data_IF_271919572746
#
_entry.id   IF_271919572746
#
_cell.length_a   1.000
_cell.length_b   1.000
_cell.length_c   1.000
_cell.angle_alpha   90.00
_cell.angle_beta   90.00
_cell.angle_gamma   90.00
#
_symmetry.space_group_name_H-M   'P 1'
#
loop_
_entity.id
_entity.type
_entity.pdbx_description
1 polymer ?
#
# COMPACT_ATOMS: atom_id res chain seq x y z
N UNK A 1 -10.23 -33.56 -53.21
CA UNK A 1 -11.46 -32.68 -53.59
C UNK A 1 -13.05 -32.61 -52.92
N UNK A 2 -12.89 -31.43 -52.46
CA UNK A 2 -14.62 -32.01 -51.27
C UNK A 2 -14.17 -32.21 -50.21
N UNK A 3 -15.46 -31.58 -49.17
CA UNK A 3 -16.10 -30.43 -49.15
C UNK A 3 -15.65 -29.67 -47.54
N UNK A 4 -16.14 -28.12 -48.25
CA UNK A 4 -16.00 -27.13 -47.20
C UNK A 4 -17.29 -26.98 -46.27
N UNK A 5 -17.92 -27.53 -45.24
CA UNK A 5 -18.99 -27.98 -44.84
C UNK A 5 -18.97 -28.18 -43.39
N UNK A 6 -18.76 -26.54 -43.10
CA UNK A 6 -19.23 -25.85 -41.31
C UNK A 6 -19.18 -24.58 -40.91
N UNK A 7 -19.38 -23.95 -42.37
CA UNK A 7 -19.33 -22.47 -42.15
C UNK A 7 -21.26 -21.80 -42.28
N UNK A 8 -21.81 -22.67 -42.25
CA UNK A 8 -23.43 -22.25 -42.24
C UNK A 8 -24.32 -22.05 -40.92
N UNK A 9 -24.81 -20.82 -40.96
CA UNK A 9 -25.93 -21.10 -39.74
C UNK A 9 -27.01 -21.02 -40.34
N UNK A 10 -28.49 -21.30 -40.08
CA UNK A 10 -29.43 -22.13 -40.47
C UNK A 10 -30.40 -21.56 -41.55
N UNK A 11 -29.83 -19.47 -41.42
CA UNK A 11 -30.38 -18.68 -42.51
C UNK A 11 -29.77 -18.27 -43.96
N UNK A 12 -28.54 -19.17 -44.26
CA UNK A 12 -28.34 -19.27 -45.65
C UNK A 12 -27.68 -17.85 -46.13
N UNK A 13 -27.36 -17.12 -45.57
CA UNK A 13 -26.44 -16.13 -45.53
C UNK A 13 -25.08 -16.38 -45.37
N UNK A 14 -24.29 -15.86 -46.28
CA UNK A 14 -22.96 -15.62 -46.91
C UNK A 14 -22.20 -14.87 -46.14
N UNK A 15 -21.22 -15.19 -45.03
CA UNK A 15 -20.69 -13.94 -44.29
C UNK A 15 -19.52 -13.15 -45.46
N UNK A 16 -19.65 -11.92 -45.41
CA UNK A 16 -19.00 -11.34 -46.56
C UNK A 16 -17.39 -11.24 -45.45
N UNK A 17 -16.53 -12.00 -45.79
CA UNK A 17 -14.92 -12.14 -45.07
C UNK A 17 -14.22 -10.49 -45.55
N UNK A 18 -14.45 -9.82 -44.46
CA UNK A 18 -13.81 -7.92 -44.51
C UNK A 18 -12.03 -8.03 -44.17
N UNK A 19 -11.19 -7.86 -45.00
CA UNK A 19 -10.07 -7.84 -45.01
C UNK A 19 -9.43 -6.19 -44.57
N UNK A 20 -9.03 -5.58 -43.32
CA UNK A 20 -8.62 -4.11 -43.22
C UNK A 20 -7.37 -4.39 -42.43
N UNK A 21 -6.33 -3.19 -42.58
CA UNK A 21 -5.15 -2.99 -41.77
C UNK A 21 -5.84 -2.91 -40.02
N UNK A 22 -4.90 -3.47 -39.16
CA UNK A 22 -5.28 -3.76 -38.13
C UNK A 22 -3.96 -2.63 -37.35
N UNK A 23 -4.79 -2.16 -35.84
CA UNK A 23 -3.97 -1.44 -35.23
C UNK A 23 -4.26 -2.02 -33.26
N UNK A 24 -3.52 -2.65 -33.03
CA UNK A 24 -3.61 -2.73 -31.58
C UNK A 24 -3.81 -1.75 -30.42
N UNK A 25 -5.02 -0.96 -29.79
CA UNK A 25 -4.57 -0.46 -28.90
C UNK A 25 -3.87 -1.16 -27.58
N UNK A 26 -3.49 -0.08 -26.87
CA UNK A 26 -3.15 -0.45 -25.42
C UNK A 26 -4.60 0.58 -24.24
N UNK A 27 -4.28 -0.03 -23.41
CA UNK A 27 -5.36 0.29 -22.60
C UNK A 27 -6.86 1.25 -23.20
N UNK A 28 -7.38 0.59 -24.08
CA UNK A 28 -8.51 0.91 -24.22
C UNK A 28 -8.92 0.27 -25.63
N UNK A 29 -10.85 0.26 -25.52
CA UNK A 29 -11.24 0.08 -26.32
C UNK A 29 -12.16 0.66 -27.10
N UNK A 30 -12.08 0.85 -28.30
CA UNK A 30 -13.33 1.49 -28.89
C UNK A 30 -14.48 0.70 -29.58
N UNK A 31 -16.08 1.19 -28.69
CA UNK A 31 -17.32 1.00 -28.95
C UNK A 31 -17.70 1.49 -30.31
N UNK A 32 -18.70 0.79 -31.23
CA UNK A 32 -19.30 1.30 -32.03
C UNK A 32 -19.90 2.80 -31.82
N UNK A 33 -19.57 3.31 -33.03
CA UNK A 33 -20.25 4.68 -33.32
C UNK A 33 -19.95 5.89 -32.03
N UNK A 34 -18.98 5.34 -31.78
CA UNK A 34 -18.00 6.06 -30.28
C UNK A 34 -16.88 6.91 -31.29
N UNK A 35 -16.75 8.32 -31.09
CA UNK A 35 -15.29 9.10 -31.75
C UNK A 35 -14.56 9.41 -30.78
N UNK A 36 -13.02 9.06 -30.54
CA UNK A 36 -12.17 8.98 -30.36
C UNK A 36 -10.69 9.61 -30.43
N UNK A 37 -9.92 10.07 -30.24
CA UNK A 37 -8.49 10.00 -30.87
C UNK A 37 -7.99 9.26 -30.27
N UNK A 38 -7.03 8.32 -31.34
CA UNK A 38 -6.08 7.04 -30.88
C UNK A 38 -4.73 7.31 -30.88
N UNK A 39 -3.76 7.13 -30.37
CA UNK A 39 -2.14 8.26 -30.46
C UNK A 39 -1.75 6.37 -30.60
N UNK A 40 -0.87 6.48 -31.86
CA UNK A 40 0.05 5.36 -32.40
C UNK A 40 1.38 6.02 -32.17
N UNK A 41 2.38 5.13 -32.07
CA UNK A 41 3.34 5.62 -31.99
C UNK A 41 4.86 4.50 -32.85
N UNK A 42 4.38 3.23 -32.76
CA UNK A 42 4.79 2.07 -33.42
C UNK A 42 4.91 2.43 -34.60
N UNK A 43 5.73 2.16 -35.50
CA UNK A 43 6.26 2.07 -36.68
C UNK A 43 4.87 1.12 -38.03
N UNK A 44 5.10 -0.09 -37.07
CA UNK A 44 3.55 -0.93 -38.14
C UNK A 44 2.61 -0.61 -38.03
N UNK A 45 2.30 0.14 -36.90
CA UNK A 45 0.46 0.94 -36.41
C UNK A 45 0.77 1.89 -37.27
N UNK A 46 1.78 3.08 -37.17
CA UNK A 46 1.50 4.38 -37.95
C UNK A 46 1.43 3.71 -39.68
N UNK A 47 2.06 2.53 -40.32
CA UNK A 47 1.92 2.48 -41.45
C UNK A 47 0.96 1.86 -41.43
N UNK A 48 0.26 1.03 -40.57
CA UNK A 48 -0.97 0.29 -40.85
C UNK A 48 -2.18 1.35 -40.94
N UNK A 49 -2.07 2.63 -40.40
CA UNK A 49 -2.75 3.76 -40.49
C UNK A 49 -2.88 4.26 -41.34
N UNK A 50 -1.43 4.75 -42.23
CA UNK A 50 -1.07 5.37 -43.71
C UNK A 50 -1.84 4.17 -45.10
N UNK A 51 -1.51 2.95 -44.59
CA UNK A 51 -2.15 1.99 -45.75
C UNK A 51 -3.99 2.25 -45.81
N UNK A 52 -4.57 2.32 -44.38
CA UNK A 52 -5.99 2.59 -44.10
C UNK A 52 -6.37 4.15 -44.96
N UNK A 53 -5.39 5.21 -44.69
CA UNK A 53 -5.75 6.48 -45.39
C UNK A 53 -5.80 6.53 -47.28
N UNK A 54 -5.17 5.25 -47.57
CA UNK A 54 -4.74 5.76 -48.94
C UNK A 54 -5.66 4.85 -49.53
N UNK A 55 -6.49 4.09 -48.53
CA UNK A 55 -7.80 2.75 -48.88
C UNK A 55 -9.14 3.66 -49.10
N UNK A 56 -9.90 3.32 -48.18
CA UNK A 56 -11.36 3.45 -47.97
C UNK A 56 -11.91 4.48 -46.89
N UNK A 57 -10.20 4.67 -45.96
CA UNK A 57 -10.07 5.19 -44.64
C UNK A 57 -10.28 4.23 -43.86
N UNK A 58 -11.12 3.16 -43.45
CA UNK A 58 -11.47 1.82 -42.65
C UNK A 58 -9.75 1.36 -42.14
N UNK A 59 -10.44 1.22 -41.06
CA UNK A 59 -9.13 0.63 -39.65
C UNK A 59 -10.08 -0.60 -39.07
N UNK A 60 -9.34 -1.77 -38.51
CA UNK A 60 -9.48 -2.63 -37.77
C UNK A 60 -8.88 -1.81 -36.22
N UNK A 61 -9.51 -2.02 -35.35
CA UNK A 61 -8.85 -1.68 -33.87
C UNK A 61 -9.37 -2.59 -33.26
N UNK A 62 -8.12 -3.32 -32.45
CA UNK A 62 -8.90 -4.48 -31.62
C UNK A 62 -7.79 -3.51 -29.93
N UNK A 63 -8.06 -4.16 -28.57
CA UNK A 63 -7.53 -4.18 -27.29
C UNK A 63 -6.66 -5.33 -27.28
N UNK A 64 -5.01 -4.68 -26.82
CA UNK A 64 -4.36 -6.08 -26.10
C UNK A 64 -4.89 -6.67 -25.21
N UNK A 65 -4.83 -7.39 -24.55
CA UNK A 65 -4.90 -7.99 -23.44
C UNK A 65 -3.64 -7.84 -22.38
N UNK A 66 -2.47 -7.91 -22.45
CA UNK A 66 -1.14 -7.13 -21.99
C UNK A 66 -0.64 -5.70 -22.85
N UNK A 67 -0.65 -4.53 -22.24
CA UNK A 67 -0.11 -3.29 -22.92
C UNK A 67 1.16 -3.49 -23.02
N UNK A 68 1.84 -3.88 -22.04
CA UNK A 68 3.59 -4.06 -22.13
C UNK A 68 4.06 -5.34 -23.58
N UNK A 69 3.38 -5.41 -23.86
CA UNK A 69 3.72 -6.71 -25.14
C UNK A 69 4.04 -5.48 -26.43
N UNK A 70 5.37 -5.93 -26.92
CA UNK A 70 5.69 -4.67 -27.76
C UNK A 70 5.28 -4.82 -29.16
N UNK A 71 5.39 -6.89 -29.71
CA UNK A 71 4.53 -7.21 -30.93
C UNK A 71 3.41 -8.35 -30.65
N UNK A 72 2.22 -7.94 -30.22
CA UNK A 72 1.12 -8.22 -30.23
C UNK A 72 0.78 -9.50 -31.23
N UNK A 73 0.50 -10.62 -30.79
CA UNK A 73 0.25 -12.28 -31.50
C UNK A 73 -0.78 -12.24 -31.91
N UNK A 74 -1.69 -12.89 -32.56
CA UNK A 74 -3.15 -13.38 -32.38
C UNK A 74 -3.44 -13.49 -31.03
N UNK A 75 -2.72 -14.07 -29.80
CA UNK A 75 -3.47 -14.56 -28.37
C UNK A 75 -3.33 -13.37 -27.91
N UNK A 76 -2.21 -12.80 -28.34
CA UNK A 76 -2.11 -11.24 -27.15
C UNK A 76 -3.39 -10.14 -27.62
N UNK A 77 -4.49 -10.32 -28.22
CA UNK A 77 -5.15 -9.33 -28.48
C UNK A 77 -6.50 -10.20 -28.44
N UNK A 78 -7.17 -9.10 -27.99
CA UNK A 78 -8.80 -9.74 -27.85
C UNK A 78 -9.67 -10.01 -29.17
N UNK A 79 -10.40 -11.58 -29.17
CA UNK A 79 -10.94 -12.14 -30.80
C UNK A 79 -11.89 -10.76 -31.05
N UNK A 80 -12.44 -10.50 -30.07
CA UNK A 80 -13.51 -9.41 -30.82
C UNK A 80 -12.88 -7.47 -30.88
N UNK A 81 -12.86 -7.07 -31.67
CA UNK A 81 -12.43 -5.67 -32.19
C UNK A 81 -13.58 -4.56 -32.98
N UNK A 82 -13.48 -3.80 -33.14
CA UNK A 82 -14.58 -2.74 -33.89
C UNK A 82 -13.57 -1.98 -35.40
N UNK A 83 -14.48 -2.27 -36.37
CA UNK A 83 -13.85 -2.06 -37.94
C UNK A 83 -14.59 -0.17 -37.09
N UNK A 84 -13.51 0.93 -37.70
CA UNK A 84 -13.12 1.83 -37.08
C UNK A 84 -13.04 2.89 -38.52
N UNK A 85 -13.64 4.57 -38.54
CA UNK A 85 -13.22 4.94 -39.84
C UNK A 85 -12.32 5.99 -39.43
N UNK A 86 -11.46 6.19 -40.13
CA UNK A 86 -10.46 7.54 -39.74
C UNK A 86 -10.56 8.36 -40.27
N UNK A 87 -11.07 9.44 -39.43
CA UNK A 87 -12.21 10.92 -40.13
C UNK A 87 -10.82 12.01 -39.65
N UNK A 88 -9.75 11.65 -39.55
CA UNK A 88 -8.24 12.77 -39.05
C UNK A 88 -7.12 12.12 -38.85
N UNK A 89 -6.34 12.84 -39.11
CA UNK A 89 -4.99 12.38 -39.12
C UNK A 89 -3.89 13.41 -39.08
N UNK A 90 -3.58 13.46 -37.37
CA UNK A 90 -2.37 14.64 -37.36
C UNK A 90 -0.74 13.86 -37.02
N UNK A 91 -0.10 14.06 -37.95
CA UNK A 91 1.48 13.87 -36.82
C UNK A 91 2.07 14.63 -35.82
N UNK A 92 2.22 14.74 -35.07
CA UNK A 92 3.08 15.58 -34.08
C UNK A 92 4.61 15.58 -34.48
N UNK A 93 4.93 16.46 -33.83
CA UNK A 93 6.49 16.56 -33.69
C UNK A 93 7.75 15.58 -33.30
N UNK A 94 6.78 14.79 -32.17
CA UNK A 94 7.81 13.80 -32.02
C UNK A 94 7.77 12.24 -32.33
N UNK A 95 7.26 12.40 -33.85
CA UNK A 95 7.17 11.36 -34.75
C UNK A 95 5.74 10.35 -34.18
N UNK A 96 5.11 10.76 -33.36
CA UNK A 96 3.49 9.90 -32.46
C UNK A 96 2.47 10.49 -33.67
N UNK A 97 1.25 9.63 -34.21
CA UNK A 97 0.45 10.08 -35.03
C UNK A 97 -0.99 10.01 -34.13
N UNK A 98 -1.74 10.81 -34.23
CA UNK A 98 -3.08 11.53 -33.26
C UNK A 98 -4.35 11.08 -34.30
N UNK A 99 -4.57 9.66 -34.60
CA UNK A 99 -6.00 9.56 -35.28
C UNK A 99 -6.70 9.74 -34.62
N UNK A 100 -7.98 10.76 -35.50
CA UNK A 100 -8.93 10.57 -35.01
C UNK A 100 -10.17 9.54 -35.78
N UNK A 101 -10.87 8.82 -35.09
CA UNK A 101 -11.71 7.31 -35.36
C UNK A 101 -12.98 7.38 -34.57
N UNK A 102 -13.92 6.89 -35.67
CA UNK A 102 -15.05 7.14 -35.41
C UNK A 102 -15.69 5.21 -35.65
N UNK A 103 -15.99 4.44 -34.31
CA UNK A 103 -16.33 3.40 -34.61
C UNK A 103 -17.49 2.87 -35.29
N UNK A 104 -17.97 1.89 -36.04
CA UNK A 104 -18.35 1.89 -37.09
C UNK A 104 -19.41 0.01 -36.78
N UNK A 105 -18.68 -0.81 -36.49
CA UNK A 105 -19.34 -2.19 -36.13
C UNK A 105 -18.08 -3.34 -35.23
N UNK A 106 -18.81 -4.01 -34.22
CA UNK A 106 -18.14 -4.77 -34.00
C UNK A 106 -17.55 -5.90 -35.04
N UNK A 107 -16.51 -5.92 -35.02
CA UNK A 107 -15.88 -7.50 -35.73
C UNK A 107 -15.06 -8.63 -34.74
N UNK A 108 -15.44 -10.06 -35.15
CA UNK A 108 -14.86 -10.80 -34.73
C UNK A 108 -13.42 -11.54 -35.95
N UNK A 109 -12.47 -11.03 -35.49
CA UNK A 109 -11.06 -11.85 -35.43
C UNK A 109 -10.71 -13.17 -36.35
N UNK A 110 -10.61 -13.41 -37.28
CA UNK A 110 -10.54 -15.02 -37.69
C UNK A 110 -8.79 -15.42 -38.09
N UNK A 111 -8.11 -14.40 -38.73
CA UNK A 111 -6.89 -14.72 -39.34
C UNK A 111 -6.13 -13.03 -39.03
N UNK A 112 -5.27 -13.32 -38.36
CA UNK A 112 -3.90 -12.39 -38.42
C UNK A 112 -2.90 -12.83 -39.22
N UNK A 113 -2.46 -11.54 -40.18
CA UNK A 113 -1.37 -11.60 -41.37
C UNK A 113 -0.62 -10.27 -40.88
N UNK A 114 0.81 -10.47 -41.13
CA UNK A 114 2.24 -9.57 -40.57
C UNK A 114 2.99 -10.22 -42.23
N UNK A 115 2.76 -9.83 -43.38
CA UNK A 115 3.25 -9.97 -44.81
C UNK A 115 3.79 -8.34 -45.38
N UNK A 116 3.27 -7.48 -44.96
CA UNK A 116 3.59 -5.87 -45.55
C UNK A 116 4.46 -4.85 -45.03
N UNK A 117 4.62 -5.72 -43.65
CA UNK A 117 5.29 -4.03 -42.63
C UNK A 117 4.56 -3.46 -41.71
N UNK A 118 3.56 -4.01 -41.86
CA UNK A 118 1.92 -3.41 -41.25
C UNK A 118 1.23 -4.75 -41.14
N UNK A 119 0.37 -4.95 -39.60
CA UNK A 119 -0.66 -5.88 -39.44
C UNK A 119 -1.96 -5.93 -40.13
N UNK A 120 -3.16 -6.87 -40.92
CA UNK A 120 -4.00 -7.06 -41.45
C UNK A 120 -4.59 -8.25 -40.95
N UNK A 121 -5.66 -7.72 -40.92
CA UNK A 121 -6.57 -8.65 -40.19
C UNK A 121 -8.30 -9.20 -41.31
N UNK A 122 -8.37 -10.28 -41.04
CA UNK A 122 -9.48 -11.32 -41.63
C UNK A 122 -10.39 -10.79 -40.28
N UNK A 123 -11.31 -10.37 -40.94
CA UNK A 123 -13.00 -10.48 -39.92
C UNK A 123 -14.40 -10.48 -40.12
N UNK A 124 -15.09 -11.13 -39.29
CA UNK A 124 -16.73 -10.71 -39.83
C UNK A 124 -17.14 -10.13 -39.35
N UNK A 125 -18.16 -9.42 -39.27
CA UNK A 125 -19.26 -8.30 -38.70
C UNK A 125 -19.83 -9.32 -37.29
N UNK A 126 -20.29 -8.97 -36.25
CA UNK A 126 -20.44 -9.41 -35.33
C UNK A 126 -22.22 -9.11 -35.40
N UNK A 127 -22.68 -10.31 -35.69
CA UNK A 127 -24.27 -10.09 -35.81
C UNK A 127 -25.14 -9.83 -34.22
N UNK A 128 -26.04 -8.63 -33.95
CA UNK A 128 -26.62 -8.27 -32.52
C UNK A 128 -27.61 -9.39 -32.58
N UNK A 129 -28.27 -9.68 -30.79
CA UNK A 129 -29.56 -10.45 -31.29
C UNK A 129 -30.29 -9.10 -30.58
N UNK A 130 -31.20 -9.23 -31.30
CA UNK A 130 -32.00 -7.42 -30.84
C UNK A 130 -32.78 -7.98 -29.38
N UNK A 131 -32.96 -6.64 -28.79
CA UNK A 131 -33.70 -6.61 -27.95
C UNK A 131 -35.35 -6.60 -27.67
N UNK A 132 -36.02 -7.24 -27.62
CA UNK A 132 -37.64 -7.02 -27.72
C UNK A 132 -37.87 -5.68 -27.32
N UNK A 133 -38.99 -4.97 -27.88
CA UNK A 133 -39.33 -3.80 -27.82
C UNK A 133 -40.23 -3.09 -26.33
N UNK A 134 -40.87 -4.64 -25.75
CA UNK A 134 -41.11 -4.18 -24.37
C UNK A 134 -40.22 -4.32 -23.67
N UNK A 135 -39.11 -4.92 -23.40
CA UNK A 135 -37.81 -5.31 -22.57
C UNK A 135 -36.89 -3.41 -22.29
N UNK A 136 -36.69 -3.27 -23.86
CA UNK A 136 -36.42 -2.31 -24.51
C UNK A 136 -36.09 -0.96 -23.34
N UNK A 137 -37.22 -0.38 -23.40
CA UNK A 137 -37.70 0.33 -22.66
C UNK A 137 -37.61 0.57 -21.40
N UNK A 138 -38.17 -0.72 -20.87
CA UNK A 138 -37.52 -0.55 -18.91
C UNK A 138 -36.04 -0.77 -18.94
N UNK A 139 -34.75 -1.54 -19.55
CA UNK A 139 -33.37 -1.77 -19.44
C UNK A 139 -33.46 -0.02 -20.10
N UNK A 140 -33.50 0.72 -21.15
CA UNK A 140 -32.83 1.69 -21.02
C UNK A 140 -33.18 2.63 -19.68
N UNK A 141 -34.60 2.82 -19.64
CA UNK A 141 -34.82 3.88 -18.21
C UNK A 141 -33.91 3.07 -16.95
N UNK A 142 -33.90 1.98 -16.54
CA UNK A 142 -33.42 2.04 -15.05
C UNK A 142 -31.60 2.22 -15.47
N UNK A 143 -30.89 1.98 -16.90
CA UNK A 143 -29.48 2.11 -16.95
C UNK A 143 -29.52 3.44 -17.12
N UNK A 144 -30.24 4.51 -17.34
CA UNK A 144 -30.37 5.67 -17.59
C UNK A 144 -30.36 6.44 -16.20
N UNK A 145 -31.42 6.15 -14.98
CA UNK A 145 -31.34 6.29 -14.10
C UNK A 145 -30.11 5.76 -13.12
N UNK A 146 -29.48 5.20 -13.31
CA UNK A 146 -28.08 4.83 -12.57
C UNK A 146 -26.95 5.53 -13.19
N UNK A 147 -27.46 5.59 -14.69
CA UNK A 147 -26.04 6.46 -15.24
C UNK A 147 -25.78 7.98 -15.09
N UNK A 148 -27.41 8.79 -14.50
CA UNK A 148 -27.39 10.13 -13.90
C UNK A 148 -27.17 10.31 -12.70
N UNK A 149 -27.33 9.14 -11.71
CA UNK A 149 -26.34 9.05 -10.53
C UNK A 149 -25.87 9.17 -10.40
N UNK A 150 -24.57 8.11 -11.24
CA UNK A 150 -23.12 8.13 -11.23
C UNK A 150 -22.59 9.93 -11.66
N UNK A 151 -23.09 10.41 -12.75
CA UNK A 151 -22.81 11.30 -13.46
C UNK A 151 -22.82 12.66 -12.89
N UNK A 152 -24.23 12.61 -11.75
CA UNK A 152 -24.23 13.79 -10.51
C UNK A 152 -23.14 13.90 -9.49
N UNK A 153 -22.85 12.59 -8.87
CA UNK A 153 -21.91 12.09 -8.31
C UNK A 153 -20.49 12.54 -8.73
N UNK A 154 -19.86 12.34 -9.86
CA UNK A 154 -18.91 12.34 -10.31
C UNK A 154 -18.65 13.61 -11.08
N UNK A 155 -19.61 14.60 -11.35
CA UNK A 155 -19.44 15.85 -12.57
C UNK A 155 -18.90 15.96 -13.08
N UNK A 156 -18.17 14.46 -13.58
CA UNK A 156 -17.36 14.40 -15.05
C UNK A 156 -18.25 14.32 -16.35
N UNK A 157 -19.18 14.21 -16.55
CA UNK A 157 -20.47 13.82 -17.78
C UNK A 157 -21.12 15.42 -18.04
N UNK A 158 -20.68 16.08 -19.27
CA UNK A 158 -21.12 17.01 -19.74
C UNK A 158 -22.54 17.16 -19.81
N UNK A 159 -23.64 18.08 -19.96
CA UNK A 159 -25.42 17.82 -20.07
C UNK A 159 -25.61 17.95 -21.34
N UNK A 160 -24.73 18.08 -22.16
CA UNK A 160 -24.85 17.92 -23.49
C UNK A 160 -24.63 16.60 -24.07
N UNK A 161 -24.11 15.54 -22.70
CA UNK A 161 -24.23 14.64 -23.96
C UNK A 161 -25.31 13.49 -23.59
N UNK A 162 -26.32 14.11 -22.64
CA UNK A 162 -27.65 13.55 -22.36
C UNK A 162 -28.29 13.53 -23.59
N UNK A 163 -28.56 14.89 -23.58
CA UNK A 163 -30.04 15.27 -24.98
C UNK A 163 -28.72 14.38 -26.21
N UNK A 164 -28.02 13.74 -26.51
CA UNK A 164 -27.47 12.98 -27.20
C UNK A 164 -27.92 12.06 -27.20
N UNK A 165 -27.79 11.21 -26.07
CA UNK A 165 -28.26 10.25 -25.51
C UNK A 165 -29.99 10.22 -25.92
N UNK A 166 -30.83 11.04 -25.72
CA UNK A 166 -32.10 10.96 -25.75
C UNK A 166 -32.52 10.54 -27.36
N UNK A 167 -31.64 11.31 -28.47
CA UNK A 167 -31.43 10.67 -29.72
C UNK A 167 -31.45 9.45 -30.19
N UNK A 168 -30.46 8.79 -29.22
CA UNK A 168 -29.86 7.07 -29.50
C UNK A 168 -31.15 6.56 -28.56
N UNK A 169 -32.60 7.02 -28.38
CA UNK A 169 -33.19 5.80 -27.56
C UNK A 169 -33.77 4.84 -28.28
N UNK A 170 -34.04 5.19 -29.80
CA UNK A 170 -34.20 4.04 -30.74
C UNK A 170 -33.43 2.83 -31.20
N UNK A 171 -31.85 2.89 -31.12
CA UNK A 171 -31.43 2.07 -30.96
C UNK A 171 -30.65 1.96 -29.75
N UNK A 172 -31.09 0.57 -29.15
CA UNK A 172 -30.40 0.20 -27.44
C UNK A 172 -28.76 -0.19 -27.73
N UNK A 173 -28.43 -0.89 -28.99
CA UNK A 173 -27.63 -1.05 -29.12
C UNK A 173 -26.19 0.17 -29.10
N UNK A 174 -26.40 1.22 -30.10
CA UNK A 174 -25.90 2.10 -29.66
C UNK A 174 -25.90 3.16 -28.96
N UNK A 175 -27.24 2.96 -27.81
CA UNK A 175 -27.46 3.82 -26.71
C UNK A 175 -25.95 2.92 -25.36
N UNK A 176 -26.80 2.03 -24.81
CA UNK A 176 -25.51 0.99 -23.80
C UNK A 176 -23.65 1.56 -23.97
N UNK A 177 -23.30 1.22 -25.93
CA UNK A 177 -22.45 1.59 -26.21
C UNK A 177 -21.75 3.07 -25.96
N UNK A 178 -22.61 3.84 -26.01
CA UNK A 178 -22.90 5.60 -25.80
C UNK A 178 -22.12 5.70 -23.99
N UNK A 179 -23.20 5.03 -23.66
CA UNK A 179 -22.70 4.82 -21.89
C UNK A 179 -21.45 4.66 -21.44
N UNK A 180 -21.66 3.34 -21.89
CA UNK A 180 -20.21 2.36 -21.78
C UNK A 180 -18.99 3.08 -21.91
N UNK A 181 -18.61 3.59 -23.41
CA UNK A 181 -17.24 4.81 -23.32
C UNK A 181 -16.90 6.06 -22.74
N UNK A 182 -18.29 6.59 -21.67
CA UNK A 182 -18.08 7.96 -21.00
C UNK A 182 -17.61 7.28 -19.84
N UNK A 183 -17.99 6.59 -19.19
CA UNK A 183 -17.54 5.55 -17.75
C UNK A 183 -16.31 5.01 -17.82
N UNK A 184 -15.62 5.29 -16.63
CA UNK A 184 -14.08 5.00 -16.76
C UNK A 184 -13.80 3.18 -16.00
N UNK A 185 -14.59 2.74 -16.71
CA UNK A 185 -14.29 1.30 -16.43
C UNK A 185 -12.97 0.46 -16.71
N UNK A 186 -12.40 -0.73 -16.32
CA UNK A 186 -11.49 -0.98 -16.62
C UNK A 186 -11.59 -2.11 -18.03
N UNK A 187 -10.33 -2.01 -18.58
CA UNK A 187 -10.09 -2.47 -19.63
C UNK A 187 -11.21 -3.75 -20.43
N UNK A 188 -10.84 -4.60 -19.20
CA UNK A 188 -11.61 -6.07 -19.02
C UNK A 188 -13.09 -5.94 -19.23
N UNK A 189 -13.42 -4.93 -18.41
CA UNK A 189 -14.88 -5.00 -18.38
C UNK A 189 -15.80 -4.39 -19.41
N UNK A 190 -14.85 -3.18 -19.89
CA UNK A 190 -15.08 -2.71 -21.59
C UNK A 190 -14.82 -3.68 -22.79
N UNK A 191 -14.17 -4.38 -22.59
CA UNK A 191 -14.44 -5.28 -23.05
C UNK A 191 -14.92 -6.71 -23.42
N UNK A 192 -15.58 -6.96 -22.10
CA UNK A 192 -17.17 -8.20 -21.98
C UNK A 192 -18.40 -7.28 -22.78
N UNK A 193 -18.65 -5.70 -22.18
CA UNK A 193 -19.21 -5.06 -22.83
C UNK A 193 -19.07 -5.61 -24.44
N UNK A 194 -17.82 -5.27 -25.33
CA UNK A 194 -17.67 -5.23 -26.67
C UNK A 194 -18.15 -6.58 -27.57
N UNK A 195 -17.52 -7.63 -26.67
CA UNK A 195 -17.99 -8.47 -26.62
C UNK A 195 -19.40 -9.43 -26.62
N UNK A 196 -20.11 -9.03 -25.66
CA UNK A 196 -21.49 -9.22 -25.60
C UNK A 196 -22.63 -9.20 -26.95
N UNK A 197 -22.83 -9.88 -27.91
CA UNK A 197 -23.51 -9.72 -28.91
C UNK A 197 -25.35 -10.21 -28.26
N UNK A 198 -25.84 -10.49 -27.15
CA UNK A 198 -27.21 -10.30 -27.05
C UNK A 198 -27.19 -8.80 -25.72
N UNK A 199 -27.95 -8.09 -26.01
CA UNK A 199 -28.27 -6.94 -26.11
C UNK A 199 -28.91 -7.06 -24.80
N UNK A 200 -29.82 -7.61 -24.32
CA UNK A 200 -30.29 -7.43 -23.28
C UNK A 200 -29.10 -7.81 -22.25
N UNK A 201 -28.28 -8.79 -22.19
CA UNK A 201 -27.20 -9.13 -21.30
C UNK A 201 -26.37 -8.06 -21.25
N UNK A 202 -25.92 -7.33 -22.66
CA UNK A 202 -25.28 -6.40 -22.49
C UNK A 202 -25.77 -5.35 -20.99
N UNK A 203 -27.74 -5.03 -21.71
CA UNK A 203 -27.29 -4.09 -20.37
C UNK A 203 -27.26 -4.38 -19.32
N UNK A 204 -27.78 -5.68 -18.61
CA UNK A 204 -27.55 -6.15 -17.19
C UNK A 204 -26.09 -6.08 -16.98
N UNK A 205 -24.86 -6.42 -18.20
CA UNK A 205 -23.52 -6.03 -17.51
C UNK A 205 -23.55 -4.90 -17.26
N UNK A 206 -23.93 -3.74 -18.09
CA UNK A 206 -23.69 -2.20 -18.11
C UNK A 206 -24.42 -1.90 -16.66
N UNK A 207 -25.66 -2.16 -16.13
CA UNK A 207 -26.31 -1.54 -14.90
C UNK A 207 -25.43 -2.42 -13.81
N UNK A 208 -24.93 -3.11 -13.49
CA UNK A 208 -24.12 -4.04 -12.86
C UNK A 208 -22.57 -3.43 -12.70
N UNK A 209 -21.77 -2.86 -13.50
CA UNK A 209 -20.93 -2.48 -13.77
C UNK A 209 -21.11 -0.43 -13.42
N UNK A 210 -21.68 -0.09 -13.88
CA UNK A 210 -22.88 1.44 -12.98
C UNK A 210 -22.77 1.45 -11.75
N UNK A 211 -23.53 0.12 -11.29
CA UNK A 211 -23.60 0.45 -9.41
C UNK A 211 -22.19 0.19 -8.68
N UNK A 212 -21.62 -1.39 -9.57
CA UNK A 212 -19.85 -1.17 -8.94
C UNK A 212 -19.24 0.42 -8.99
N UNK A 213 -19.40 1.05 -10.04
CA UNK A 213 -18.14 2.04 -10.03
C UNK A 213 -18.76 3.08 -9.27
N UNK A 214 -20.60 3.64 -9.21
CA UNK A 214 -20.93 4.30 -8.40
C UNK A 214 -20.49 4.12 -7.06
N UNK A 215 -20.59 2.92 -6.03
CA UNK A 215 -20.32 2.72 -5.12
C UNK A 215 -18.71 2.86 -4.90
N UNK A 216 -17.78 2.50 -5.76
CA UNK A 216 -16.25 2.61 -5.41
C UNK A 216 -15.86 4.03 -5.29
N UNK A 217 -16.74 4.84 -6.12
CA UNK A 217 -16.71 6.39 -6.39
C UNK A 217 -17.13 6.76 -5.20
N UNK A 218 -18.46 6.78 -4.31
CA UNK A 218 -18.92 7.42 -3.31
C UNK A 218 -18.34 7.03 -1.85
N UNK A 219 -17.38 5.55 -1.87
CA UNK A 219 -16.36 5.12 -1.16
C UNK A 219 -15.55 5.96 -0.87
N UNK A 220 -14.48 6.34 -2.08
CA UNK A 220 -13.74 7.47 -2.18
C UNK A 220 -13.79 8.28 -1.68
N UNK A 221 -14.86 9.46 -2.08
CA UNK A 221 -14.90 10.37 -2.12
C UNK A 221 -15.47 10.41 -0.40
N UNK A 222 -15.79 9.13 0.46
CA UNK A 222 -16.25 9.58 1.76
C UNK A 222 -14.59 9.40 2.13
N UNK A 223 -13.96 8.89 1.61
CA UNK A 223 -11.85 8.55 2.58
C UNK A 223 -11.99 10.04 2.18
N UNK A 224 -12.08 10.56 0.58
CA UNK A 224 -11.18 12.24 0.53
C UNK A 224 -12.17 13.25 1.43
N UNK A 225 -13.12 13.25 2.28
CA UNK A 225 -13.68 13.93 3.07
C UNK A 225 -12.63 13.76 4.34
N UNK A 226 -12.99 12.92 5.22
CA UNK A 226 -12.54 11.84 6.52
C UNK A 226 -11.26 12.71 6.35
N UNK A 227 -10.05 12.66 5.35
CA UNK A 227 -8.83 12.80 5.01
C UNK A 227 -8.64 14.02 5.48
N UNK A 228 -9.50 15.07 4.51
CA UNK A 228 -9.63 16.21 4.59
C UNK A 228 -10.20 16.82 6.08
N UNK A 229 -11.05 16.73 6.94
CA UNK A 229 -11.46 16.32 7.76
C UNK A 229 -10.30 16.77 9.10
N UNK A 230 -9.41 15.56 8.81
CA UNK A 230 -7.92 15.11 9.52
C UNK A 230 -7.39 16.03 9.46
N UNK A 231 -6.73 16.42 8.48
CA UNK A 231 -6.11 17.54 8.02
C UNK A 231 -6.39 19.51 8.57
N UNK A 232 -7.42 19.69 8.52
CA UNK A 232 -7.98 20.36 8.68
C UNK A 232 -7.90 20.43 10.37
N UNK A 233 -8.27 19.50 10.83
CA UNK A 233 -7.77 19.57 12.39
C UNK A 233 -6.49 19.47 12.79
N UNK A 234 -5.80 18.85 12.41
CA UNK A 234 -4.39 18.76 12.33
C UNK A 234 -3.89 20.14 12.14
N UNK A 235 -3.95 21.18 10.80
CA UNK A 235 -3.72 22.44 11.00
C UNK A 235 -4.12 23.32 11.89
N UNK A 236 -5.23 23.18 12.41
CA UNK A 236 -6.13 23.79 13.34
C UNK A 236 -5.38 23.75 14.76
N UNK A 237 -4.85 22.71 15.09
CA UNK A 237 -4.24 22.63 16.46
C UNK A 237 -2.86 23.08 16.10
N UNK A 238 -2.11 22.85 14.97
CA UNK A 238 -0.89 23.24 14.48
C UNK A 238 -0.70 24.27 15.37
N UNK A 239 -1.62 25.33 14.53
CA UNK A 239 -2.27 27.04 14.32
C UNK A 239 -2.21 27.29 16.22
N UNK A 240 -3.15 26.90 16.54
CA UNK A 240 -3.17 27.12 18.00
C UNK A 240 -2.42 26.82 18.75
N UNK A 241 -1.33 25.51 18.30
CA UNK A 241 -0.41 25.76 19.28
C UNK A 241 0.69 27.18 19.21
N UNK A 242 1.08 27.10 17.93
CA UNK A 242 1.88 27.71 17.81
C UNK A 242 1.38 29.82 18.73
N UNK A 243 -0.40 29.56 18.23
CA UNK A 243 -0.92 30.78 18.86
C UNK A 243 -0.07 30.75 20.74
N UNK A 244 -0.94 29.74 21.08
CA UNK A 244 -0.40 29.68 22.81
C UNK A 244 1.28 29.58 22.79
N UNK A 245 1.70 29.53 22.29
CA UNK A 245 3.49 29.34 22.24
C UNK A 245 3.68 31.19 22.45
N UNK A 246 3.18 31.74 21.37
CA UNK A 246 3.41 33.74 21.19
C UNK A 246 2.55 33.84 22.64
N UNK A 247 1.44 33.75 22.82
CA UNK A 247 0.20 34.01 24.03
C UNK A 247 1.42 33.83 25.32
N UNK A 248 2.22 32.74 25.57
CA UNK A 248 2.80 32.05 26.41
C UNK A 248 3.88 32.91 26.72
N UNK A 249 5.07 33.05 25.33
CA UNK A 249 6.03 33.63 25.37
C UNK A 249 5.87 35.66 25.57
N UNK A 250 4.75 35.86 25.68
CA UNK A 250 4.18 37.36 25.82
C UNK A 250 3.97 37.69 27.25
N UNK A 251 3.08 36.44 27.92
CA UNK A 251 2.58 36.57 29.62
C UNK A 251 3.84 36.63 30.41
N UNK A 252 4.78 35.97 29.99
CA UNK A 252 6.12 36.00 31.19
C UNK A 252 5.68 35.08 32.26
N UNK A 253 5.08 33.98 32.01
CA UNK A 253 5.15 32.90 33.14
C UNK A 253 5.94 32.20 33.20
N UNK A 254 7.02 32.80 34.13
CA UNK A 254 7.93 32.08 34.70
C UNK A 254 8.27 31.04 35.70
N UNK A 255 7.12 30.94 36.48
CA UNK A 255 6.53 29.37 37.63
C UNK A 255 6.89 28.58 37.09
N UNK A 256 6.81 28.02 35.82
CA UNK A 256 7.48 26.64 35.42
C UNK A 256 8.61 26.54 35.45
N UNK A 257 9.67 27.34 35.29
CA UNK A 257 11.33 27.18 34.83
C UNK A 257 11.81 26.60 36.54
N UNK A 258 11.05 26.99 37.52
CA UNK A 258 11.83 26.36 38.74
C UNK A 258 11.96 24.62 38.79
N UNK A 259 11.08 24.39 38.37
CA UNK A 259 11.00 22.66 38.73
C UNK A 259 11.92 22.25 37.44
N UNK A 260 12.39 22.29 36.12
CA UNK A 260 13.25 22.42 35.09
C UNK A 260 14.36 22.54 35.63
N UNK A 261 14.46 23.45 36.68
CA UNK A 261 15.83 24.27 36.81
C UNK A 261 16.66 23.07 38.06
N UNK A 262 15.78 22.64 38.70
CA UNK A 262 15.85 21.70 39.79
C UNK A 262 16.43 20.39 39.18
N UNK A 263 15.29 19.80 38.18
CA UNK A 263 15.94 18.49 37.44
C UNK A 263 17.39 18.74 36.48
N UNK A 264 17.63 19.74 35.85
CA UNK A 264 18.92 20.65 35.57
C UNK A 264 20.28 20.66 36.72
N UNK A 265 19.67 20.94 37.83
CA UNK A 265 21.21 20.30 38.74
C UNK A 265 21.17 19.36 39.63
N UNK A 266 20.08 18.21 39.37
CA UNK A 266 20.42 17.27 39.63
C UNK A 266 20.74 16.17 38.65
N UNK A 267 20.46 16.55 37.87
CA UNK A 267 21.63 15.99 36.36
C UNK A 267 22.85 16.12 36.46
N UNK A 268 23.76 17.62 36.56
CA UNK A 268 24.67 17.91 36.78
C UNK A 268 25.43 17.13 37.64
N UNK A 269 24.68 17.11 39.22
CA UNK A 269 25.37 16.71 40.35
C UNK A 269 25.56 15.02 39.75
N UNK A 270 25.16 14.25 39.30
CA UNK A 270 25.38 12.95 38.68
C UNK A 270 26.44 12.89 37.77
N UNK A 271 26.68 11.80 37.75
CA UNK A 271 28.68 11.61 36.88
C UNK A 271 28.05 10.81 36.37
N UNK A 272 27.14 11.37 34.58
CA UNK A 272 26.97 10.43 33.67
C UNK A 272 28.00 10.08 32.52
N UNK A 273 28.12 9.04 32.01
CA UNK A 273 28.58 8.78 30.76
C UNK A 273 28.24 9.95 29.81
N UNK A 274 29.27 10.33 28.78
CA UNK A 274 28.61 11.16 27.81
C UNK A 274 27.50 11.06 27.09
N UNK A 275 27.46 9.67 26.66
CA UNK A 275 26.17 9.26 25.68
C UNK A 275 24.75 9.44 26.81
N UNK A 276 25.28 8.81 28.02
CA UNK A 276 23.76 9.13 28.79
C UNK A 276 23.63 10.56 29.07
N UNK A 277 24.49 11.63 28.87
CA UNK A 277 24.48 12.29 29.76
C UNK A 277 23.54 13.50 28.27
N UNK A 278 24.05 13.00 27.13
CA UNK A 278 23.72 13.46 25.80
C UNK A 278 22.33 13.21 25.85
N UNK A 279 21.98 12.00 26.10
CA UNK A 279 20.60 11.76 25.89
C UNK A 279 19.34 11.76 26.73
N UNK A 280 19.98 12.38 28.45
CA UNK A 280 19.44 13.07 29.20
C UNK A 280 19.09 14.50 29.19
N UNK A 281 20.00 14.96 28.20
CA UNK A 281 19.82 16.30 27.97
C UNK A 281 18.62 16.55 27.07
N UNK A 282 18.83 15.99 26.00
CA UNK A 282 17.71 16.09 24.83
C UNK A 282 16.27 15.56 25.50
N UNK A 283 16.20 15.04 25.81
CA UNK A 283 15.24 14.60 26.87
C UNK A 283 14.77 15.83 27.92
N UNK A 284 15.51 16.05 28.19
CA UNK A 284 15.23 17.22 29.25
C UNK A 284 14.64 18.58 28.05
N UNK A 285 15.56 19.36 26.77
CA UNK A 285 15.18 20.35 26.29
C UNK A 285 13.58 19.69 25.50
N UNK A 286 13.58 18.40 25.16
CA UNK A 286 11.98 17.88 25.18
C UNK A 286 11.08 18.45 25.65
N UNK A 287 11.44 17.87 27.24
CA UNK A 287 10.11 18.52 28.12
C UNK A 287 10.03 19.64 28.42
N UNK A 288 11.11 20.45 28.63
CA UNK A 288 10.66 21.79 28.53
C UNK A 288 9.82 22.94 27.51
N UNK A 289 9.84 22.03 26.15
CA UNK A 289 8.77 22.65 25.16
C UNK A 289 7.53 21.42 24.84
N UNK A 290 7.32 21.06 26.44
CA UNK A 290 6.24 20.26 26.20
C UNK A 290 4.90 20.45 27.07
N UNK A 291 3.49 20.54 27.34
CA UNK A 291 2.64 21.29 28.03
C UNK A 291 2.92 20.31 28.94
N UNK A 292 3.28 20.56 30.62
CA UNK A 292 3.36 19.55 31.50
C UNK A 292 2.42 18.53 32.03
N UNK A 293 0.81 19.10 31.38
CA UNK A 293 -0.24 18.15 31.22
C UNK A 293 -0.38 16.93 30.50
N UNK A 294 0.62 16.82 29.43
CA UNK A 294 0.48 15.59 28.59
C UNK A 294 0.93 14.60 29.04
N UNK A 295 0.47 13.88 28.69
CA UNK A 295 0.70 11.97 29.15
C UNK A 295 2.45 11.66 28.76
N UNK A 296 2.66 12.47 27.51
CA UNK A 296 3.65 12.41 26.87
C UNK A 296 5.38 12.84 27.91
N UNK A 297 4.48 13.96 28.72
CA UNK A 297 5.76 14.45 29.68
C UNK A 297 5.69 13.65 31.04
N UNK A 298 4.94 12.90 31.13
CA UNK A 298 5.12 12.13 32.39
C UNK A 298 5.77 11.18 32.23
N UNK A 299 5.96 10.48 30.86
CA UNK A 299 7.02 9.13 30.18
C UNK A 299 8.32 9.93 30.27
N UNK A 300 8.51 10.99 29.69
CA UNK A 300 9.55 11.72 29.91
C UNK A 300 10.31 12.06 31.16
N UNK A 301 9.61 12.69 31.70
CA UNK A 301 9.76 13.05 33.53
C UNK A 301 10.34 11.66 34.01
N UNK A 302 9.46 10.32 34.04
CA UNK A 302 10.17 9.29 34.00
C UNK A 302 11.06 8.57 34.28
N UNK A 303 11.54 9.00 32.95
CA UNK A 303 12.65 8.22 32.06
C UNK A 303 13.70 9.57 32.56
N UNK A 304 13.73 10.55 32.70
CA UNK A 304 14.75 11.21 33.40
C UNK A 304 15.45 10.66 34.90
N UNK A 305 14.26 10.75 35.65
CA UNK A 305 14.43 10.38 36.71
C UNK A 305 14.91 9.34 37.31
N UNK A 306 14.49 8.49 36.63
CA UNK A 306 15.12 6.83 36.60
C UNK A 306 16.16 6.81 36.25
N UNK A 307 16.76 7.77 34.77
CA UNK A 307 17.74 8.06 34.82
C UNK A 307 19.17 8.15 36.05
N UNK A 308 19.01 9.47 36.36
CA UNK A 308 18.93 10.04 37.54
C UNK A 308 19.36 8.87 38.92
N UNK A 309 18.27 8.69 38.89
CA UNK A 309 18.37 7.75 40.17
C UNK A 309 19.16 5.99 40.24
N UNK A 310 19.71 6.24 38.74
CA UNK A 310 20.53 4.69 38.87
C UNK A 310 22.48 5.60 39.20
N UNK A 311 23.00 4.08 40.27
CA UNK A 311 23.97 4.35 41.07
C UNK A 311 25.33 4.68 40.17
N UNK A 312 24.97 5.80 38.91
CA UNK A 312 26.38 5.37 38.13
C UNK A 312 27.77 6.15 38.72
N UNK A 313 28.45 5.55 38.59
CA UNK A 313 29.93 4.90 38.70
C UNK A 313 30.21 4.55 40.27
N UNK A 314 29.13 4.39 41.11
CA UNK A 314 29.43 3.65 42.80
C UNK A 314 29.64 2.40 42.24
N UNK A 315 30.79 1.83 42.36
CA UNK A 315 31.21 0.62 42.95
C UNK A 315 31.71 0.03 43.98
N UNK A 316 30.96 -1.07 44.74
CA UNK A 316 31.77 -1.59 45.91
C UNK A 316 32.98 -2.07 45.61
N UNK A 317 33.62 -1.55 46.54
CA UNK A 317 35.28 -2.65 46.57
C UNK A 317 35.30 -4.04 46.31
N UNK A 318 35.77 -4.62 45.65
CA UNK A 318 35.83 -5.89 45.90
C UNK A 318 36.98 -6.62 46.78
N UNK A 319 36.40 -7.83 47.53
CA UNK A 319 37.32 -8.54 48.38
C UNK A 319 37.92 -8.88 47.52
N UNK A 320 39.44 -9.02 47.87
CA UNK A 320 40.27 -10.37 46.63
C UNK A 320 40.97 -11.12 47.78
N UNK A 321 40.27 -11.87 49.13
CA UNK A 321 40.34 -13.00 49.41
C UNK A 321 39.91 -14.30 49.32
N UNK A 322 41.05 -15.31 48.56
CA UNK A 322 40.37 -16.55 48.62
C UNK A 322 40.27 -17.51 49.58
N UNK A 323 40.69 -17.11 50.78
CA UNK A 323 40.79 -17.62 52.07
C UNK A 323 39.56 -17.65 53.14
N UNK A 324 39.64 -15.69 52.98
CA UNK A 324 38.03 -15.70 53.04
C UNK A 324 36.70 -16.09 52.50
N UNK A 325 36.94 -16.21 50.85
CA UNK A 325 35.64 -16.84 50.08
C UNK A 325 35.57 -18.27 50.81
N UNK A 326 36.63 -19.42 50.72
CA UNK A 326 36.51 -20.57 51.33
C UNK A 326 35.73 -20.89 52.53
N UNK A 327 36.40 -19.77 53.91
CA UNK A 327 35.81 -19.83 54.85
C UNK A 327 34.22 -19.46 55.10
N UNK A 328 33.85 -18.48 54.19
CA UNK A 328 31.94 -18.13 54.18
C UNK A 328 31.76 -18.59 53.32
N UNK A 329 31.98 -19.54 52.32
CA UNK A 329 31.47 -20.45 51.88
C UNK A 329 31.46 -22.18 52.29
N UNK A 330 32.53 -22.49 53.14
CA UNK A 330 32.46 -23.72 54.39
C UNK A 330 31.34 -23.33 55.60
N UNK A 331 31.17 -22.05 55.91
CA UNK A 331 30.39 -21.27 56.93
C UNK A 331 28.89 -21.85 56.46
N UNK A 332 28.56 -21.02 55.08
CA UNK A 332 27.29 -21.02 55.27
C UNK A 332 26.17 -22.06 54.30
N UNK A 333 27.16 -22.88 54.04
CA UNK A 333 26.75 -24.39 53.19
C UNK A 333 27.72 -25.61 53.86
N UNK A 334 26.95 -26.20 54.45
CA UNK A 334 27.54 -28.13 54.92
C UNK A 334 27.69 -28.46 53.60
N UNK A 335 28.85 -29.26 53.28
CA UNK A 335 29.31 -30.36 52.01
C UNK A 335 29.74 -29.20 51.12
N UNK A 336 28.71 -29.84 49.73
CA UNK A 336 29.07 -29.58 48.74
C UNK A 336 30.19 -29.11 47.91
N UNK A 337 31.36 -30.04 47.85
CA UNK A 337 32.68 -30.03 47.74
C UNK A 337 32.99 -29.64 46.34
N UNK A 338 32.63 -30.79 45.62
CA UNK A 338 32.47 -29.74 43.96
C UNK A 338 32.29 -28.54 43.39
N UNK A 339 30.97 -28.51 43.83
CA UNK A 339 30.68 -26.53 43.77
C UNK A 339 31.85 -25.53 44.39
N UNK A 340 31.98 -25.94 45.32
CA UNK A 340 32.91 -25.00 46.21
C UNK A 340 34.07 -24.69 45.55
N UNK A 341 34.64 -25.69 45.65
CA UNK A 341 35.94 -26.11 44.44
C UNK A 341 36.19 -25.30 43.20
N UNK A 342 34.98 -25.61 42.67
CA UNK A 342 34.43 -24.84 41.23
C UNK A 342 34.32 -23.29 41.54
N UNK A 343 33.83 -23.10 42.36
CA UNK A 343 33.68 -21.60 42.74
C UNK A 343 35.19 -20.68 43.40
N UNK A 344 35.57 -21.28 43.84
CA UNK A 344 36.83 -20.84 44.43
C UNK A 344 38.44 -20.91 42.98
N UNK A 345 38.15 -21.95 42.25
CA UNK A 345 38.52 -21.62 41.11
C UNK A 345 38.33 -20.57 39.81
N UNK A 346 36.91 -20.64 40.01
CA UNK A 346 36.43 -18.84 39.02
C UNK A 346 37.02 -17.92 39.84
N UNK A 347 36.91 -17.41 41.04
CA UNK A 347 37.44 -16.62 41.96
C UNK A 347 38.67 -16.37 42.12
N UNK A 348 39.69 -17.61 42.09
CA UNK A 348 41.25 -17.14 41.56
C UNK A 348 41.45 -16.99 40.17
N UNK A 349 40.24 -17.47 39.17
CA UNK A 349 41.03 -16.91 37.81
C UNK A 349 40.41 -15.34 37.66
N UNK A 350 39.65 -14.81 38.25
CA UNK A 350 39.29 -13.70 38.54
C UNK A 350 39.77 -12.51 39.53
N UNK A 351 40.81 -13.41 40.21
CA UNK A 351 41.69 -12.54 40.45
C UNK A 351 43.11 -12.02 39.97
N UNK A 352 43.30 -12.77 39.26
CA UNK A 352 44.50 -13.10 37.88
C UNK A 352 44.50 -11.99 37.13
N UNK A 353 43.00 -12.29 36.60
CA UNK A 353 43.08 -11.49 35.02
C UNK A 353 42.17 -10.06 35.34
N UNK A 354 42.71 -9.02 35.21
CA UNK A 354 42.41 -7.23 35.83
C UNK A 354 41.20 -7.10 34.65
N UNK A 355 40.82 -8.20 33.80
CA UNK A 355 39.12 -7.63 32.69
C UNK A 355 39.08 -8.99 32.50
N UNK A 356 37.91 -9.94 33.07
CA UNK A 356 37.04 -10.41 32.18
C UNK A 356 36.24 -10.15 31.39
N UNK A 357 36.29 -10.76 29.94
CA UNK A 357 34.70 -10.38 29.41
C UNK A 357 33.86 -11.76 29.69
N UNK A 358 33.25 -11.74 30.51
CA UNK A 358 31.44 -12.33 30.64
C UNK A 358 31.75 -13.81 30.87
N UNK A 359 32.26 -13.95 31.76
CA UNK A 359 32.95 -15.29 32.78
C UNK A 359 31.21 -15.55 33.54
N UNK A 360 30.08 -16.20 33.02
CA UNK A 360 28.64 -16.47 33.92
C UNK A 360 28.74 -17.84 34.41
N UNK A 361 28.92 -17.39 35.77
CA UNK A 361 28.45 -18.55 36.66
C UNK A 361 27.27 -19.41 36.74
N UNK A 362 27.19 -20.72 36.41
CA UNK A 362 25.50 -21.13 35.81
C UNK A 362 25.82 -22.24 37.53
N UNK A 363 24.78 -22.20 38.38
CA UNK A 363 24.19 -23.06 39.06
C UNK A 363 23.17 -23.81 38.62
N UNK A 364 23.27 -25.13 38.30
CA UNK A 364 22.21 -26.23 37.95
C UNK A 364 22.22 -27.11 39.05
N UNK A 365 20.65 -27.48 39.09
CA UNK A 365 20.25 -28.37 39.82
C UNK A 365 18.96 -28.47 40.22
N UNK A 366 18.47 -29.85 41.06
CA UNK A 366 17.11 -29.62 41.22
C UNK A 366 16.42 -28.45 42.34
N UNK A 367 15.23 -28.21 42.60
CA UNK A 367 14.85 -26.79 43.42
C UNK A 367 15.59 -27.70 44.89
N UNK A 368 15.54 -26.59 45.85
CA UNK A 368 15.99 -26.68 47.01
C UNK A 368 17.55 -27.36 47.66
N UNK A 369 18.08 -27.31 46.31
CA UNK A 369 19.52 -27.30 46.51
C UNK A 369 20.81 -26.56 46.84
N UNK A 370 20.21 -25.35 47.53
CA UNK A 370 20.86 -23.94 47.68
C UNK A 370 21.25 -23.23 46.32
N UNK A 371 21.02 -23.30 45.51
CA UNK A 371 21.37 -22.18 44.34
C UNK A 371 21.79 -20.65 44.84
N UNK A 372 20.59 -20.55 45.04
CA UNK A 372 20.08 -18.66 45.91
C UNK A 372 21.14 -18.49 46.77
N UNK A 373 21.00 -19.38 47.39
CA UNK A 373 22.53 -19.06 48.98
C UNK A 373 23.83 -18.93 48.60
N UNK A 374 23.61 -20.21 47.60
CA UNK A 374 25.56 -19.86 46.91
C UNK A 374 25.74 -18.27 46.24
N UNK A 375 24.66 -18.28 45.76
CA UNK A 375 24.91 -17.14 45.29
C UNK A 375 25.01 -15.55 45.60
N UNK A 376 24.47 -15.92 47.04
CA UNK A 376 23.91 -14.96 48.09
C UNK A 376 25.86 -14.91 48.84
N UNK A 377 26.45 -16.35 49.17
CA UNK A 377 27.44 -16.44 49.79
C UNK A 377 28.88 -16.04 49.19
N UNK A 378 28.45 -16.41 47.64
CA UNK A 378 29.61 -15.03 46.82
C UNK A 378 29.81 -13.87 46.49
N UNK A 379 28.53 -13.54 46.68
CA UNK A 379 28.56 -11.96 46.56
C UNK A 379 28.88 -11.35 48.17
N UNK A 380 28.56 -12.28 49.55
CA UNK A 380 29.34 -11.44 50.51
C UNK A 380 30.31 -11.86 50.53
N UNK A 381 31.14 -13.24 50.07
CA UNK A 381 32.67 -12.82 50.00
C UNK A 381 33.49 -12.13 49.27
N UNK A 382 32.98 -11.59 48.23
CA UNK A 382 33.55 -10.74 46.80
C UNK A 382 33.37 -9.39 47.42
N UNK A 383 32.32 -8.88 48.27
CA UNK A 383 32.27 -7.66 48.86
C UNK A 383 31.17 -6.98 47.73
N UNK A 384 30.41 -7.77 47.04
CA UNK A 384 29.21 -7.45 46.60
C UNK A 384 27.84 -7.65 47.20
N UNK A 385 27.45 -6.80 46.41
CA UNK A 385 25.44 -6.86 46.66
C UNK A 385 25.28 -7.76 46.17
N UNK A 386 23.95 -8.75 46.64
CA UNK A 386 23.15 -8.98 46.51
C UNK A 386 21.87 -8.50 45.28
N UNK A 387 21.23 -9.22 44.61
CA UNK A 387 19.99 -9.13 43.67
C UNK A 387 19.85 -9.60 43.35
N UNK A 388 17.90 -10.09 43.19
CA UNK A 388 17.78 -11.27 42.63
C UNK A 388 16.99 -10.65 41.41
N UNK A 389 16.75 -11.26 40.82
CA UNK A 389 15.35 -10.94 39.09
C UNK A 389 14.86 -12.88 39.27
N UNK A 390 13.74 -12.90 39.04
CA UNK A 390 12.82 -13.67 39.03
C UNK A 390 12.32 -14.10 37.45
N UNK A 391 12.92 -14.52 36.75
CA UNK A 391 12.60 -14.70 35.07
C UNK A 391 11.49 -15.78 35.11
N UNK A 392 10.69 -16.13 36.31
CA UNK A 392 9.88 -17.22 36.35
C UNK A 392 9.04 -16.89 35.16
N UNK A 393 8.82 -18.17 34.18
CA UNK A 393 7.65 -18.36 32.96
C UNK A 393 8.03 -17.47 31.82
N UNK A 394 9.27 -16.84 31.77
CA UNK A 394 9.40 -15.85 30.58
C UNK A 394 10.29 -17.05 29.95
N UNK A 395 9.55 -16.88 28.12
CA UNK A 395 9.99 -17.97 26.86
C UNK A 395 10.65 -17.34 25.88
N UNK A 396 10.99 -15.68 26.24
CA UNK A 396 11.06 -14.98 25.12
C UNK A 396 12.13 -13.59 25.38
N UNK A 397 13.06 -13.62 24.66
CA UNK A 397 14.06 -12.13 24.73
C UNK A 397 13.51 -10.89 24.98
N UNK A 398 12.26 -10.56 24.10
CA UNK A 398 11.86 -9.78 24.37
C UNK A 398 11.29 -9.10 25.84
N UNK A 399 10.59 -10.39 26.49
CA UNK A 399 10.10 -9.99 27.75
C UNK A 399 11.24 -9.48 28.49
N UNK A 400 12.18 -9.71 28.74
CA UNK A 400 13.37 -8.91 29.14
C UNK A 400 14.09 -8.00 28.69
N UNK A 401 13.79 -7.56 27.31
CA UNK A 401 14.54 -6.43 26.30
C UNK A 401 13.36 -5.24 26.83
N UNK A 402 11.87 -5.64 27.03
CA UNK A 402 10.92 -4.44 27.09
C UNK A 402 10.80 -4.45 25.53
N UNK A 403 9.47 -3.90 25.13
CA UNK A 403 9.02 -3.44 23.91
C UNK A 403 9.07 -2.08 23.70
N UNK A 404 9.15 -1.18 22.27
CA UNK A 404 9.40 -0.01 22.07
C UNK A 404 8.67 1.27 23.18
N UNK A 405 9.52 2.10 23.46
CA UNK A 405 9.51 3.29 24.03
C UNK A 405 8.15 4.15 24.05
N UNK A 406 7.31 3.58 22.99
CA UNK A 406 6.12 4.39 22.42
C UNK A 406 4.87 3.43 22.99
N UNK A 407 5.14 2.78 23.66
CA UNK A 407 3.53 1.89 24.21
C UNK A 407 3.68 2.63 26.09
N UNK A 408 2.39 2.88 26.26
CA UNK A 408 1.90 3.73 27.68
C UNK A 408 1.83 3.16 28.90
N UNK A 409 2.48 1.72 28.85
CA UNK A 409 3.07 0.76 30.14
C UNK A 409 4.72 0.22 29.81
N UNK A 410 4.81 0.94 28.80
CA UNK A 410 6.50 0.10 28.87
C UNK A 410 7.42 1.57 29.46
N UNK A 411 7.76 0.90 30.52
CA UNK A 411 8.67 0.95 31.74
C UNK A 411 10.20 0.51 30.97
N UNK A 412 11.08 0.99 30.57
CA UNK A 412 12.12 0.93 30.27
C UNK A 412 13.01 -0.13 30.51
#
# INVERSE_FOLDING_TARGET
MINISRLFNQDGSEYIKKTLPLVPLRDMVLFPFVTTSVFVGREKSIKSLSEAMAGEKKIFLTTQKDPEVLKPTIQDIFQVGTEAKITQLLRLPDGTVKALVEGACRGKIIKLSDERGFLTVDFIPVQEMPLSDAISKAALRTVLEAFEHYATLSGAVAKSFFKNLEILESDPSRYADAIAAQLPFKVTDKQQLLECTDIEKRFYLLLQLIEQETEVFAMSQKIKGRVKEQMEKLQKRHYLTEQMRAIKKEMGEDSESGEYAELETRIRKKRLPKEAAGVVRRELEKLKMMAPMSSEATVIRNYIDWMISLPWFRKNRAKNDLATAERILDQDHYGLKKPKERILEYLAVQMLIKKIKGPILCLVGPPGVGKTSLARSVASATGRSFARISLGGVRDEAEIRGHRRTYVGAMP
#
